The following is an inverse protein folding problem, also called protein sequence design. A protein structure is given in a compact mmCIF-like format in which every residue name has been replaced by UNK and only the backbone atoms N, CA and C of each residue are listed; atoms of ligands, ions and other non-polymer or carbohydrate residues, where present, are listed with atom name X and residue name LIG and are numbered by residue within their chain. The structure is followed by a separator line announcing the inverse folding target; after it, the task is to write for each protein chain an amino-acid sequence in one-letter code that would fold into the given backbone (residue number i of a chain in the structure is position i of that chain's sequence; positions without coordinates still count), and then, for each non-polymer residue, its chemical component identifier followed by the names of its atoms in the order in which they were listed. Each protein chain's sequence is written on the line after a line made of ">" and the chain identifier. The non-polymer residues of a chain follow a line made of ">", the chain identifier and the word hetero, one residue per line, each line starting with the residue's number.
data_IF_354655248220
#
_entry.id   IF_354655248220
#
_cell.length_a   1.000
_cell.length_b   1.000
_cell.length_c   1.000
_cell.angle_alpha   90.00
_cell.angle_beta   90.00
_cell.angle_gamma   90.00
#
_symmetry.space_group_name_H-M   'P 1'
#
loop_
_entity.id
_entity.type
_entity.pdbx_description
1 polymer ?
#
# COMPACT_ATOMS: atom_id res chain seq x y z
N UNK A 1 31.02 -6.06 -11.32
CA UNK A 1 31.57 -6.24 -9.86
C UNK A 1 30.17 -6.26 -8.97
N UNK A 2 28.76 -7.45 -8.34
CA UNK A 2 28.85 -7.06 -7.57
C UNK A 2 29.04 -7.42 -6.17
N UNK A 3 29.32 -6.41 -5.30
CA UNK A 3 29.80 -6.57 -3.90
C UNK A 3 29.11 -7.37 -3.19
N UNK A 4 29.36 -8.64 -2.48
CA UNK A 4 28.19 -9.46 -1.79
C UNK A 4 28.40 -8.29 0.25
N UNK A 5 27.26 -8.14 0.45
CA UNK A 5 26.72 -7.89 1.61
C UNK A 5 26.46 -8.99 3.05
N UNK A 6 26.80 -8.92 4.21
CA UNK A 6 26.74 -9.71 4.71
C UNK A 6 25.88 -9.10 5.79
N UNK A 7 24.99 -9.23 6.36
CA UNK A 7 23.86 -8.80 7.57
C UNK A 7 23.33 -10.18 8.57
N UNK A 8 23.05 -9.84 9.71
CA UNK A 8 22.64 -10.55 10.84
C UNK A 8 21.23 -10.30 9.85
N UNK A 9 20.45 -11.82 10.40
CA UNK A 9 19.21 -11.78 10.04
C UNK A 9 18.35 -10.81 11.04
N UNK A 10 18.87 -10.83 12.36
CA UNK A 10 18.08 -10.33 13.72
C UNK A 10 18.17 -8.88 13.05
N UNK A 11 19.45 -8.39 13.07
CA UNK A 11 19.18 -6.72 12.47
C UNK A 11 18.04 -6.44 11.21
N UNK A 12 17.94 -7.04 10.54
CA UNK A 12 17.42 -7.43 8.92
C UNK A 12 15.62 -7.35 9.70
N UNK A 13 15.78 -8.37 10.45
CA UNK A 13 14.11 -8.07 11.19
C UNK A 13 13.67 -7.17 11.79
N UNK A 14 14.43 -6.83 12.62
CA UNK A 14 14.75 -5.16 13.69
C UNK A 14 14.55 -4.00 12.43
N UNK A 15 14.98 -4.00 11.50
CA UNK A 15 14.73 -2.54 10.46
C UNK A 15 13.53 -3.11 9.41
N UNK A 16 13.11 -4.27 9.11
CA UNK A 16 11.96 -4.70 8.95
C UNK A 16 10.59 -4.02 9.88
N UNK A 17 10.83 -4.70 10.88
CA UNK A 17 9.74 -4.01 11.99
C UNK A 17 9.60 -2.65 12.42
N UNK A 18 10.73 -2.03 12.66
CA UNK A 18 10.46 -0.54 12.53
C UNK A 18 10.15 0.18 11.56
N UNK A 19 10.40 -0.40 10.00
CA UNK A 19 9.64 0.48 9.04
C UNK A 19 7.86 -0.22 8.84
N UNK A 20 7.48 -1.41 9.18
CA UNK A 20 6.20 -1.77 9.66
C UNK A 20 5.52 -0.89 10.85
N UNK A 21 6.06 -0.78 11.55
CA UNK A 21 5.58 -0.14 12.93
C UNK A 21 5.15 1.70 12.08
N UNK A 22 6.22 2.05 11.98
CA UNK A 22 5.98 3.45 10.99
C UNK A 22 4.99 3.24 10.12
N UNK A 23 4.94 2.79 9.37
CA UNK A 23 3.60 2.54 8.24
C UNK A 23 2.04 2.70 9.56
N UNK A 24 2.28 1.77 10.32
CA UNK A 24 1.27 2.02 11.47
C UNK A 24 0.75 3.16 11.81
N UNK A 25 2.03 3.83 12.33
CA UNK A 25 1.65 5.40 13.34
C UNK A 25 1.41 6.31 12.07
N UNK A 26 1.99 6.03 10.64
CA UNK A 26 1.57 7.10 9.70
C UNK A 26 -0.27 7.08 9.25
N UNK A 27 -0.32 5.48 9.70
CA UNK A 27 -2.03 4.95 9.52
C UNK A 27 -2.74 6.19 10.79
N UNK A 28 -2.45 5.67 11.86
CA UNK A 28 -2.86 6.19 12.75
C UNK A 28 -3.29 7.85 12.79
N UNK A 29 -2.47 8.20 12.82
CA UNK A 29 -2.11 9.82 12.45
C UNK A 29 -3.29 10.07 11.83
N UNK A 30 -3.20 9.44 10.26
CA UNK A 30 -4.07 9.86 9.24
C UNK A 30 -5.63 9.53 9.59
N UNK A 31 -6.05 8.41 10.50
CA UNK A 31 -7.45 8.39 11.00
C UNK A 31 -7.78 9.78 12.48
N UNK A 32 -6.79 10.14 13.25
CA UNK A 32 -6.97 10.71 13.94
C UNK A 32 -7.15 12.34 13.49
N UNK A 33 -6.22 12.38 12.08
CA UNK A 33 -6.35 13.98 11.72
C UNK A 33 -7.98 13.51 10.90
N UNK A 34 -8.78 13.06 11.01
CA UNK A 34 -9.32 12.58 9.76
C UNK A 34 -10.91 12.84 10.70
N UNK A 35 -11.68 13.90 10.52
CA UNK A 35 -12.98 14.72 11.27
C UNK A 35 -14.20 13.92 10.57
N UNK A 36 -13.83 13.33 9.67
CA UNK A 36 -15.00 12.58 8.75
C UNK A 36 -15.45 11.22 9.57
N UNK A 37 -16.52 10.34 9.03
CA UNK A 37 -17.60 9.47 9.46
C UNK A 37 -16.66 7.98 10.13
N UNK A 38 -16.99 7.92 11.63
CA UNK A 38 -16.36 6.96 11.85
C UNK A 38 -16.41 5.97 11.37
N UNK A 39 -14.50 5.06 11.65
CA UNK A 39 -13.99 4.54 11.04
C UNK A 39 -13.98 2.84 11.76
N UNK A 40 -14.36 3.22 13.12
CA UNK A 40 -13.75 1.88 13.90
C UNK A 40 -14.50 0.28 13.60
N UNK A 41 -15.99 0.04 12.86
CA UNK A 41 -15.81 -1.25 12.23
C UNK A 41 -15.64 -1.37 10.94
N UNK A 42 -14.55 -0.57 10.18
CA UNK A 42 -14.00 -0.58 9.01
C UNK A 42 -13.04 -1.14 8.59
N UNK A 43 -13.47 -2.34 7.86
CA UNK A 43 -11.90 -3.03 7.51
C UNK A 43 -11.11 -1.70 6.72
N UNK A 44 -9.40 -1.93 6.65
CA UNK A 44 -8.56 -1.26 5.94
C UNK A 44 -8.07 -1.85 4.90
N UNK A 45 -8.98 -1.67 3.74
CA UNK A 45 -7.94 -1.65 2.35
C UNK A 45 -6.75 -1.59 2.25
N UNK A 46 -5.62 -2.11 1.81
CA UNK A 46 -4.44 -1.65 1.02
C UNK A 46 -3.68 -2.46 -0.27
N UNK A 47 -3.50 -1.84 -0.45
CA UNK A 47 -2.74 -1.62 -1.88
C UNK A 47 -1.45 -1.56 -2.45
N UNK A 48 -0.79 -1.82 -3.36
CA UNK A 48 0.33 -0.91 -3.70
C UNK A 48 1.73 -2.13 -3.78
N UNK A 49 2.31 -2.05 -4.61
CA UNK A 49 3.76 -2.34 -5.17
C UNK A 49 4.42 -3.66 -3.68
N UNK A 50 4.39 -2.63 -2.91
CA UNK A 50 4.96 -3.42 -1.16
C UNK A 50 4.45 -4.23 -0.49
N UNK A 51 2.61 -4.11 -0.47
CA UNK A 51 2.34 -4.94 0.22
C UNK A 51 2.28 -6.72 0.34
N UNK A 52 3.16 -7.27 -0.87
CA UNK A 52 3.03 -8.43 -0.56
C UNK A 52 4.80 -8.92 -0.70
N UNK A 53 5.61 -7.98 -1.34
CA UNK A 53 7.16 -7.99 -0.84
C UNK A 53 7.79 -8.23 -0.15
N UNK A 54 7.55 -8.58 1.45
CA UNK A 54 7.86 -8.96 2.64
C UNK A 54 6.83 -9.44 3.16
N UNK A 55 7.25 -11.01 3.66
CA UNK A 55 6.07 -11.90 4.07
C UNK A 55 5.65 -11.26 5.55
N UNK A 56 4.80 -11.24 5.99
CA UNK A 56 4.17 -11.39 7.43
C UNK A 56 3.68 -9.72 7.46
N UNK A 57 3.47 -8.92 6.18
CA UNK A 57 3.65 -7.38 6.75
C UNK A 57 1.97 -7.26 6.81
N UNK A 58 1.05 -7.93 5.54
CA UNK A 58 -0.43 -7.68 6.24
C UNK A 58 -0.68 -8.10 7.80
N UNK A 59 0.14 -9.18 8.28
CA UNK A 59 -0.31 -9.99 9.51
C UNK A 59 0.03 -9.14 10.20
N UNK A 60 1.16 -8.16 10.61
CA UNK A 60 1.94 -7.29 11.27
C UNK A 60 1.01 -6.44 11.68
N UNK A 61 0.48 -5.65 10.17
CA UNK A 61 -0.04 -4.53 10.11
C UNK A 61 -1.49 -4.51 11.02
N UNK A 62 -1.98 -5.95 10.70
CA UNK A 62 -3.85 -5.79 10.73
C UNK A 62 -3.41 -6.10 12.73
N UNK A 63 -2.24 -7.08 13.52
CA UNK A 63 -2.12 -7.06 14.84
C UNK A 63 -1.92 -5.57 15.36
N UNK A 64 -0.77 -4.76 14.90
CA UNK A 64 -0.83 -4.05 15.36
C UNK A 64 -1.70 -2.90 15.62
N UNK A 65 -2.69 -2.68 14.59
CA UNK A 65 -3.55 -1.35 14.33
C UNK A 65 -4.73 -2.02 14.98
N UNK A 66 -4.97 -3.35 15.30
CA UNK A 66 -6.15 -4.11 15.85
C UNK A 66 -7.39 -3.93 15.06
N UNK A 67 -6.93 -4.39 13.84
CA UNK A 67 -7.93 -4.45 12.52
C UNK A 67 -7.67 -5.00 11.63
N UNK A 68 -8.99 -5.41 10.78
CA UNK A 68 -8.99 -6.36 9.59
C UNK A 68 -8.54 -5.53 8.72
N UNK A 69 -7.65 -5.98 7.52
CA UNK A 69 -6.94 -6.18 6.67
C UNK A 69 -7.50 -6.50 5.75
N UNK A 70 -7.70 -5.83 4.15
CA UNK A 70 -8.13 -6.89 3.19
C UNK A 70 -7.52 -5.81 1.89
N UNK A 71 -6.69 -7.07 1.65
CA UNK A 71 -5.72 -6.98 0.42
C UNK A 71 -6.79 -7.15 -0.73
N UNK A 72 -6.61 -5.70 -1.59
CA UNK A 72 -7.48 -5.38 -2.97
C UNK A 72 -6.41 -5.28 -4.01
N UNK A 73 -6.70 -5.45 -5.58
CA UNK A 73 -6.04 -5.24 -6.32
C UNK A 73 -6.70 -4.85 -7.66
N UNK A 74 -5.62 -4.32 -8.22
CA UNK A 74 -6.48 -3.87 -9.88
C UNK A 74 -7.50 -4.85 -10.66
N UNK A 75 -8.28 -4.21 -11.22
CA UNK A 75 -9.65 -5.33 -11.94
C UNK A 75 -8.98 -5.12 -12.91
N UNK A 76 -8.09 -5.77 -13.66
CA UNK A 76 -7.12 -6.04 -14.76
C UNK A 76 -6.81 -6.89 -15.14
N UNK A 77 -7.35 -8.49 -16.30
CA UNK A 77 -6.80 -9.32 -16.19
C UNK A 77 -5.84 -9.51 -16.57
N UNK A 78 -4.88 -10.61 -15.93
CA UNK A 78 -3.05 -10.49 -16.07
C UNK A 78 -2.76 -10.17 -14.46
N UNK A 79 -3.29 -8.59 -14.53
CA UNK A 79 -2.86 -7.62 -13.78
C UNK A 79 -3.52 -7.48 -12.47
N UNK A 80 -4.07 -8.86 -11.75
CA UNK A 80 -5.06 -8.34 -10.80
C UNK A 80 -4.57 -8.73 -9.52
N UNK A 81 -2.83 -8.25 -9.64
CA UNK A 81 -1.91 -8.12 -8.22
C UNK A 81 -2.18 -6.66 -7.74
N UNK A 82 -1.97 -7.07 -6.26
CA UNK A 82 -1.88 -5.33 -5.83
C UNK A 82 -0.12 -4.67 -6.51
N UNK A 83 0.79 -5.00 -6.70
CA UNK A 83 1.71 -4.89 -6.85
C UNK A 83 1.58 -4.02 -8.08
N UNK A 84 0.67 -4.08 -9.25
CA UNK A 84 0.18 -3.03 -10.40
C UNK A 84 -0.24 -1.64 -9.97
N UNK A 85 -0.81 -1.72 -8.82
CA UNK A 85 -1.86 -0.39 -8.55
C UNK A 85 -1.24 0.84 -8.76
N UNK A 86 -0.15 1.04 -7.73
CA UNK A 86 0.72 2.30 -8.44
C UNK A 86 0.88 2.81 -9.87
N UNK A 87 1.22 2.26 -10.70
CA UNK A 87 1.15 1.75 -12.13
C UNK A 87 0.38 2.47 -12.70
N UNK A 88 -0.92 0.93 -12.81
CA UNK A 88 -2.37 1.13 -13.57
C UNK A 88 -2.85 2.13 -12.98
N UNK A 89 -2.79 2.86 -11.88
CA UNK A 89 -3.76 3.91 -11.20
C UNK A 89 -2.98 5.11 -12.10
N UNK A 90 -1.41 5.28 -12.31
CA UNK A 90 -1.25 6.45 -13.02
C UNK A 90 -1.09 6.32 -14.36
N UNK A 91 -1.10 5.26 -15.37
CA UNK A 91 -1.86 5.20 -16.23
C UNK A 91 -3.38 5.85 -16.34
N UNK A 92 -4.61 5.35 -15.39
CA UNK A 92 -5.66 5.30 -15.22
C UNK A 92 -5.68 6.82 -15.46
N UNK A 93 -5.02 7.65 -14.48
CA UNK A 93 -4.92 9.15 -14.46
C UNK A 93 -4.43 9.81 -15.61
N UNK A 94 -3.45 9.53 -16.32
CA UNK A 94 -2.99 10.11 -17.61
C UNK A 94 -4.01 9.84 -18.72
N UNK A 95 -4.70 8.78 -19.00
CA UNK A 95 -5.80 8.21 -19.85
C UNK A 95 -7.14 9.35 -19.98
N UNK A 96 -7.66 9.80 -19.06
CA UNK A 96 -8.79 10.43 -18.16
C UNK A 96 -8.67 11.81 -18.40
N UNK A 97 -7.09 12.22 -17.99
CA UNK A 97 -6.50 13.64 -18.34
C UNK A 97 -6.23 13.87 -20.01
N UNK A 98 -5.83 12.78 -20.95
CA UNK A 98 -5.95 13.16 -21.99
C UNK A 98 -7.85 13.59 -22.74
N UNK A 99 -8.42 12.06 -22.02
CA UNK A 99 -10.06 12.19 -22.90
C UNK A 99 -10.78 13.38 -22.08
N UNK A 100 -10.48 14.16 -21.27
CA UNK A 100 -10.32 15.45 -20.92
C UNK A 100 -9.84 16.51 -22.07
N UNK A 101 -8.65 16.59 -22.18
CA UNK A 101 -8.44 17.41 -23.23
C UNK A 101 -9.38 17.02 -24.67
N UNK A 102 -8.93 16.21 -25.39
CA UNK A 102 -9.41 15.65 -26.24
C UNK A 102 -11.65 16.25 -26.35
N UNK A 103 -11.86 16.29 -24.75
CA UNK A 103 -13.63 16.61 -25.18
C UNK A 103 -13.57 18.14 -25.72
N UNK A 104 -12.76 18.59 -25.26
CA UNK A 104 -12.37 20.50 -24.69
C UNK A 104 -11.73 20.61 -26.52
N UNK A 105 -11.18 20.21 -26.74
CA UNK A 105 -10.57 20.44 -28.08
C UNK A 105 -11.79 19.87 -29.15
N UNK A 106 -12.79 19.57 -29.13
CA UNK A 106 -13.77 19.29 -29.63
C UNK A 106 -15.12 20.57 -30.05
#
# INVERSE_FOLDING_TARGET
>A
DGKRYKYSAISLREKIREGLDGICETIEECRQSFSGRNLDCKTIKITGECVKTVRGTVEHISNRLVKNLEVIAPSVPYYDKPQFSSLLSLLNTALEDAEAVSFFNK
#
